data_IF_320667723425
#
_entry.id   IF_320667723425
#
_cell.length_a   1.000
_cell.length_b   1.000
_cell.length_c   1.000
_cell.angle_alpha   90.00
_cell.angle_beta   90.00
_cell.angle_gamma   90.00
#
_symmetry.space_group_name_H-M   'P 1'
#
loop_
_entity.id
_entity.type
_entity.pdbx_description
1 polymer ?
#
# COMPACT_ATOMS: atom_id res chain seq x y z
N UNK A 1 -3.77 17.39 -14.49
CA UNK A 1 -3.21 16.72 -14.02
C UNK A 1 -2.16 16.40 -12.27
N UNK A 2 -3.08 15.66 -11.52
CA UNK A 2 -2.60 15.34 -10.36
C UNK A 2 -1.22 14.26 -10.03
N UNK A 3 -0.56 15.12 -10.07
CA UNK A 3 0.66 13.88 -9.81
C UNK A 3 1.54 13.74 -8.63
N UNK A 4 1.84 12.83 -8.16
CA UNK A 4 2.71 12.52 -6.99
C UNK A 4 4.23 11.94 -7.28
N UNK A 5 4.88 12.57 -6.99
CA UNK A 5 6.21 12.78 -6.78
C UNK A 5 6.92 11.70 -5.73
N UNK A 6 7.32 11.01 -5.52
CA UNK A 6 8.78 10.14 -4.49
C UNK A 6 9.88 10.42 -4.77
N UNK A 7 10.99 10.73 -3.91
CA UNK A 7 12.57 10.76 -3.98
C UNK A 7 12.95 10.31 -2.54
N UNK A 8 13.67 9.16 -2.78
CA UNK A 8 14.28 8.36 -1.44
C UNK A 8 15.68 7.91 -2.06
N UNK A 9 16.66 8.02 -1.16
CA UNK A 9 17.71 7.89 -1.00
C UNK A 9 18.71 8.22 0.41
N UNK A 10 19.92 7.69 0.55
CA UNK A 10 21.04 8.89 1.54
C UNK A 10 20.72 9.57 1.86
N UNK A 11 20.93 10.25 3.11
CA UNK A 11 20.52 11.88 2.98
C UNK A 11 21.86 12.22 3.23
N UNK A 12 21.91 13.36 2.48
CA UNK A 12 22.91 14.46 2.43
C UNK A 12 22.19 15.85 2.23
N UNK A 13 23.13 16.50 2.39
CA UNK A 13 22.81 18.49 1.75
C UNK A 13 22.30 18.66 0.44
N UNK A 14 21.47 19.02 0.17
CA UNK A 14 21.20 19.74 -1.60
C UNK A 14 20.29 18.71 -2.31
N UNK A 15 19.57 17.89 -1.78
CA UNK A 15 18.66 16.70 -2.38
C UNK A 15 17.28 16.93 -2.68
N UNK A 16 16.58 18.20 -2.00
CA UNK A 16 15.53 18.71 -2.32
C UNK A 16 15.27 19.71 -3.40
N UNK A 17 16.27 20.52 -3.53
CA UNK A 17 16.16 21.66 -3.92
C UNK A 17 16.39 21.37 -4.98
N UNK A 18 17.19 20.31 -6.58
CA UNK A 18 16.76 20.60 -7.93
C UNK A 18 15.43 19.65 -8.18
N UNK A 19 14.91 19.13 -7.42
CA UNK A 19 13.74 18.72 -7.64
C UNK A 19 12.76 19.15 -7.87
N UNK A 20 12.42 20.28 -6.55
CA UNK A 20 11.47 21.43 -6.50
C UNK A 20 11.75 22.24 -7.21
N UNK A 21 12.93 22.91 -7.62
CA UNK A 21 13.41 24.13 -8.76
C UNK A 21 12.75 23.79 -10.13
N UNK A 22 13.02 22.07 -10.57
CA UNK A 22 12.67 21.22 -11.43
C UNK A 22 11.29 21.42 -12.34
N UNK A 23 10.30 21.14 -10.54
CA UNK A 23 8.97 21.04 -11.19
C UNK A 23 8.63 22.68 -11.22
N UNK A 24 9.08 23.57 -9.99
CA UNK A 24 8.32 24.82 -10.27
C UNK A 24 9.01 25.69 -11.62
N UNK A 25 10.29 25.37 -12.23
CA UNK A 25 10.34 25.76 -13.46
C UNK A 25 9.52 25.41 -14.70
N UNK A 26 8.68 24.25 -14.70
CA UNK A 26 7.87 23.82 -15.87
C UNK A 26 6.40 24.49 -15.41
N UNK A 27 6.29 25.35 -14.02
CA UNK A 27 5.33 25.98 -13.77
C UNK A 27 4.17 25.10 -13.00
N UNK A 28 4.54 23.99 -12.34
CA UNK A 28 3.36 23.53 -11.65
C UNK A 28 3.35 24.04 -10.02
N UNK A 29 2.43 23.91 -10.18
CA UNK A 29 1.38 24.06 -7.87
C UNK A 29 1.98 23.00 -7.78
N UNK A 30 2.72 22.95 -6.45
CA UNK A 30 3.19 22.53 -5.16
C UNK A 30 1.55 22.33 -4.07
N UNK A 31 0.83 21.34 -4.81
CA UNK A 31 -0.23 21.33 -3.39
C UNK A 31 0.09 20.72 -2.03
N UNK A 32 1.02 19.71 -1.70
CA UNK A 32 1.75 19.43 -0.64
C UNK A 32 3.24 18.99 -1.25
N UNK A 33 3.79 19.18 0.29
CA UNK A 33 5.14 18.30 0.47
C UNK A 33 5.84 18.28 1.52
N UNK A 34 6.12 17.07 1.80
CA UNK A 34 6.42 16.25 3.11
C UNK A 34 7.42 15.51 2.65
N UNK A 35 8.66 15.95 3.82
CA UNK A 35 9.89 15.39 3.87
C UNK A 35 10.34 14.48 5.41
N UNK A 36 10.67 13.68 5.33
CA UNK A 36 11.72 12.99 5.93
C UNK A 36 12.67 12.75 6.46
N UNK A 37 13.29 13.06 7.29
CA UNK A 37 14.78 12.66 7.72
C UNK A 37 14.77 11.93 9.11
N UNK A 38 15.83 11.18 9.19
CA UNK A 38 15.68 9.94 9.98
C UNK A 38 17.00 9.94 10.44
N UNK A 39 17.49 10.78 11.09
CA UNK A 39 18.96 10.29 12.02
C UNK A 39 19.74 9.21 12.08
N UNK A 40 19.12 8.40 12.55
CA UNK A 40 19.30 6.75 12.96
C UNK A 40 19.65 6.18 11.48
N UNK A 41 18.59 5.98 10.13
CA UNK A 41 18.67 5.62 9.20
C UNK A 41 19.56 6.43 7.78
N UNK A 42 20.11 7.44 8.35
CA UNK A 42 20.81 8.65 7.35
C UNK A 42 19.74 8.26 5.82
N UNK A 43 18.51 8.49 6.33
CA UNK A 43 17.44 7.80 5.13
C UNK A 43 16.91 9.59 4.84
N UNK A 44 17.19 9.57 3.92
CA UNK A 44 15.97 10.99 2.75
C UNK A 44 15.09 10.50 2.17
N UNK A 45 14.00 10.97 2.28
CA UNK A 45 12.86 10.77 1.64
C UNK A 45 11.44 11.77 1.70
N UNK A 46 11.16 12.19 0.33
CA UNK A 46 10.30 13.20 0.00
C UNK A 46 9.32 12.51 -1.04
N UNK A 47 8.10 13.76 -0.60
CA UNK A 47 6.84 13.40 -1.08
C UNK A 47 6.31 14.92 -1.73
N UNK A 48 6.19 14.33 -3.25
CA UNK A 48 5.48 16.23 -3.54
C UNK A 48 3.79 15.63 -4.63
N UNK A 49 3.07 16.72 -4.00
CA UNK A 49 2.05 16.20 -4.89
C UNK A 49 1.87 17.73 -5.43
N UNK A 50 1.70 18.02 -6.77
CA UNK A 50 1.30 18.68 -8.05
C UNK A 50 1.15 19.07 -8.93
N UNK A 51 0.25 20.26 -9.23
CA UNK A 51 -0.60 20.30 -10.03
C UNK A 51 -0.31 20.48 -11.47
N UNK A 52 0.15 20.31 -12.80
CA UNK A 52 1.00 20.10 -13.58
C UNK A 52 0.06 20.08 -15.05
N UNK A 53 0.10 20.93 -15.77
CA UNK A 53 -0.85 20.76 -17.39
C UNK A 53 0.89 20.83 -17.99
N UNK A 54 0.97 19.59 -18.68
CA UNK A 54 2.15 19.13 -19.47
C UNK A 54 2.10 17.64 -19.31
N UNK A 55 3.38 16.70 -20.32
CA UNK A 55 3.83 16.26 -20.62
C UNK A 55 4.67 14.92 -18.98
N UNK A 56 3.43 14.35 -18.45
CA UNK A 56 4.60 13.90 -17.91
C UNK A 56 5.58 12.34 -17.78
N UNK A 57 5.67 12.19 -19.28
CA UNK A 57 6.65 11.51 -19.74
C UNK A 57 7.83 12.03 -19.74
N UNK A 58 7.55 13.36 -20.20
CA UNK A 58 9.14 14.40 -19.76
C UNK A 58 9.65 14.41 -18.35
N UNK A 59 8.40 15.07 -17.67
CA UNK A 59 8.63 14.92 -16.58
C UNK A 59 9.46 13.61 -15.54
N UNK A 60 8.64 12.66 -15.81
CA UNK A 60 9.20 11.66 -15.17
C UNK A 60 11.03 11.34 -15.65
N UNK A 61 11.25 11.38 -17.21
CA UNK A 61 12.45 11.19 -17.64
C UNK A 61 13.48 12.13 -16.81
N UNK A 62 12.94 13.30 -16.43
CA UNK A 62 13.70 14.34 -16.31
C UNK A 62 14.34 14.22 -14.82
N UNK A 63 13.05 14.01 -14.09
CA UNK A 63 13.37 13.43 -12.64
C UNK A 63 14.00 12.82 -12.00
N UNK A 64 14.03 11.77 -12.82
CA UNK A 64 14.55 10.05 -12.46
C UNK A 64 16.34 10.79 -13.03
N UNK A 65 16.68 11.25 -14.07
CA UNK A 65 18.13 11.70 -14.12
C UNK A 65 18.67 12.62 -12.98
N UNK A 66 17.52 13.30 -12.85
CA UNK A 66 18.22 14.37 -11.33
C UNK A 66 18.18 14.03 -10.16
N UNK A 67 17.18 12.20 -9.79
CA UNK A 67 17.49 11.91 -8.93
C UNK A 67 18.93 10.81 -8.73
N UNK A 68 19.19 10.44 -10.39
CA UNK A 68 20.24 9.30 -10.10
C UNK A 68 21.43 10.29 -9.90
N UNK A 69 21.37 11.36 -10.50
CA UNK A 69 22.57 12.56 -10.58
C UNK A 69 22.96 12.77 -8.81
N UNK A 70 22.01 11.93 -7.93
CA UNK A 70 22.12 12.78 -6.55
C UNK A 70 22.03 11.60 -5.41
N UNK A 71 21.82 10.42 -6.32
CA UNK A 71 21.89 8.91 -5.36
C UNK A 71 20.23 8.60 -5.08
N UNK A 72 19.32 8.89 -5.14
CA UNK A 72 17.54 9.02 -4.79
C UNK A 72 17.01 8.26 -6.07
N UNK A 73 16.23 7.51 -5.75
CA UNK A 73 15.40 6.33 -6.25
C UNK A 73 14.45 7.48 -6.47
N UNK A 74 13.56 7.82 -7.55
CA UNK A 74 12.69 9.09 -7.92
C UNK A 74 11.62 8.22 -8.69
N UNK A 75 10.28 8.71 -8.47
CA UNK A 75 9.42 7.98 -8.73
C UNK A 75 8.27 9.02 -9.10
N UNK A 76 7.48 8.93 -10.44
CA UNK A 76 6.41 10.20 -10.62
C UNK A 76 5.25 8.89 -10.78
N UNK A 77 4.18 9.32 -10.48
CA UNK A 77 2.95 8.98 -10.66
C UNK A 77 1.67 9.54 -10.98
N UNK A 78 0.72 9.40 -11.63
CA UNK A 78 -0.50 10.02 -12.00
C UNK A 78 -1.69 8.68 -11.77
N UNK A 79 -2.59 9.57 -10.96
CA UNK A 79 -3.77 8.35 -11.16
C UNK A 79 -4.38 8.86 -12.33
N UNK A 80 -4.36 10.05 -13.34
CA UNK A 80 -4.87 10.26 -14.40
C UNK A 80 -4.71 9.13 -15.39
N UNK A 81 -3.03 8.89 -15.74
CA UNK A 81 -1.87 8.37 -16.47
C UNK A 81 -2.91 6.93 -16.99
N UNK A 82 -3.77 6.48 -15.96
CA UNK A 82 -4.24 5.04 -15.97
C UNK A 82 -5.71 4.82 -15.79
N UNK A 83 -6.24 5.54 -17.22
CA UNK A 83 -7.86 6.12 -16.82
C UNK A 83 -8.67 4.49 -16.64
N UNK A 84 -8.26 3.46 -17.22
CA UNK A 84 -9.10 2.40 -17.51
C UNK A 84 -9.08 1.32 -16.43
N UNK A 85 -8.29 1.03 -16.17
CA UNK A 85 -7.54 -0.48 -15.16
C UNK A 85 -6.44 0.07 -14.17
N UNK A 86 -6.70 0.45 -12.99
CA UNK A 86 -5.05 0.34 -12.59
C UNK A 86 -4.41 -1.01 -12.17
N UNK A 87 -3.06 -1.21 -11.95
CA UNK A 87 -2.80 -2.50 -12.02
C UNK A 87 -2.15 -2.63 -10.45
N UNK A 88 -2.88 -4.01 -9.84
CA UNK A 88 -2.57 -3.91 -8.21
C UNK A 88 -1.78 -4.96 -7.92
N UNK A 89 -0.75 -4.94 -6.87
CA UNK A 89 0.60 -5.75 -6.16
C UNK A 89 -0.51 -6.46 -5.29
N UNK A 90 -0.54 -7.72 -5.08
CA UNK A 90 -1.55 -8.59 -3.85
C UNK A 90 -0.59 -9.17 -2.98
N UNK A 91 0.11 -8.27 -2.39
CA UNK A 91 0.65 -9.07 -0.85
C UNK A 91 0.75 -10.21 0.15
N UNK A 92 0.74 -10.66 -0.07
CA UNK A 92 0.21 -11.86 1.21
C UNK A 92 1.44 -12.93 1.78
N UNK A 93 0.89 -13.41 2.74
CA UNK A 93 2.08 -14.56 3.68
C UNK A 93 1.18 -16.18 3.49
N UNK A 94 0.20 -16.05 4.44
CA UNK A 94 -0.33 -17.87 4.44
C UNK A 94 -1.71 -17.65 4.05
N UNK A 95 -2.46 -16.63 4.92
CA UNK A 95 -3.84 -16.57 5.02
C UNK A 95 -4.79 -16.54 3.21
N UNK A 96 -5.69 -17.34 2.66
CA UNK A 96 -5.78 -17.17 1.74
C UNK A 96 -7.11 -16.19 1.37
N UNK A 97 -7.97 -16.82 2.29
CA UNK A 97 -9.40 -16.15 2.46
C UNK A 97 -9.62 -14.29 2.01
N UNK A 98 -8.50 -13.88 2.32
CA UNK A 98 -8.63 -12.11 2.01
C UNK A 98 -8.07 -11.89 0.32
N UNK A 99 -7.09 -12.42 -0.11
CA UNK A 99 -6.68 -12.17 -1.29
C UNK A 99 -7.36 -12.80 -2.07
N UNK A 100 -7.92 -14.30 -1.80
CA UNK A 100 -9.42 -15.01 -2.74
C UNK A 100 -10.39 -14.09 -3.16
N UNK A 101 -10.99 -13.37 -1.85
CA UNK A 101 -12.24 -12.62 -1.71
C UNK A 101 -11.65 -11.46 -3.06
N UNK A 102 -10.69 -10.68 -2.96
CA UNK A 102 -10.11 -9.64 -4.24
C UNK A 102 -9.57 -10.67 -5.33
N UNK A 103 -9.16 -11.42 -5.21
CA UNK A 103 -9.26 -11.64 -6.73
C UNK A 103 -10.38 -12.23 -7.50
N UNK A 104 -11.60 -12.91 -6.61
CA UNK A 104 -12.57 -12.75 -7.20
C UNK A 104 -13.34 -11.85 -7.74
N UNK A 105 -13.25 -10.74 -6.88
CA UNK A 105 -14.05 -9.36 -7.12
C UNK A 105 -13.22 -8.27 -8.54
N UNK A 106 -12.04 -8.78 -8.68
CA UNK A 106 -11.47 -8.27 -9.77
C UNK A 106 -11.91 -9.39 -11.07
N UNK A 107 -12.15 -10.31 -10.66
CA UNK A 107 -12.48 -11.74 -12.01
C UNK A 107 -13.91 -11.01 -12.64
N UNK A 108 -14.58 -11.32 -11.23
CA UNK A 108 -15.79 -11.17 -11.27
C UNK A 108 -16.36 -9.78 -11.57
N UNK A 109 -15.75 -8.74 -11.85
CA UNK A 109 -15.88 -7.00 -12.37
C UNK A 109 -16.63 -6.22 -11.24
N UNK A 110 -16.90 -6.41 -10.16
CA UNK A 110 -16.50 -5.86 -9.05
C UNK A 110 -15.64 -4.48 -8.60
N UNK A 111 -14.56 -4.56 -9.03
CA UNK A 111 -13.34 -3.52 -8.99
C UNK A 111 -12.76 -4.01 -10.08
N UNK A 112 -12.79 -2.53 -10.77
CA UNK A 112 -12.57 -2.72 -12.25
C UNK A 112 -10.66 -1.94 -12.29
N UNK A 113 -10.03 -3.42 -11.84
CA UNK A 113 -8.67 -3.04 -11.43
C UNK A 113 -7.88 -4.54 -12.88
N UNK A 114 -6.52 -4.54 -12.62
CA UNK A 114 -5.99 -5.78 -13.16
C UNK A 114 -4.92 -5.78 -11.78
N UNK A 115 -5.32 -7.34 -11.76
CA UNK A 115 -3.91 -8.25 -10.66
C UNK A 115 -2.81 -8.31 -11.49
N UNK A 116 -2.19 -7.23 -11.25
CA UNK A 116 -0.82 -7.40 -11.86
C UNK A 116 -0.10 -8.38 -11.54
N UNK A 117 0.60 -8.44 -10.47
CA UNK A 117 1.27 -9.74 -9.79
C UNK A 117 0.60 -10.32 -8.46
N UNK A 118 1.19 -11.48 -8.12
CA UNK A 118 0.57 -11.71 -6.07
C UNK A 118 2.48 -12.01 -6.12
N UNK A 119 2.53 -11.17 -4.96
CA UNK A 119 4.10 -11.34 -4.20
C UNK A 119 3.86 -11.93 -2.46
N UNK A 120 4.76 -13.12 -2.65
CA UNK A 120 4.76 -13.90 -1.54
C UNK A 120 6.25 -13.65 -0.65
N UNK A 121 5.69 -13.71 0.94
CA UNK A 121 7.28 -13.87 1.69
C UNK A 121 7.08 -15.44 1.97
N UNK A 122 6.11 -16.26 1.56
CA UNK A 122 5.88 -17.29 1.69
C UNK A 122 5.28 -18.30 0.15
N UNK A 123 5.68 -19.71 -0.05
CA UNK A 123 5.05 -20.08 -1.23
C UNK A 123 3.91 -20.49 -1.36
N UNK A 124 2.97 -20.46 0.40
CA UNK A 124 2.00 -20.75 0.80
C UNK A 124 0.45 -20.80 -0.17
N UNK A 125 0.32 -19.38 -0.72
CA UNK A 125 -0.18 -18.97 -1.86
C UNK A 125 0.09 -19.08 -3.24
N UNK A 126 0.91 -19.71 -3.81
CA UNK A 126 1.65 -19.48 -5.14
C UNK A 126 0.22 -20.41 -5.41
N UNK A 127 -0.28 -21.26 -5.70
CA UNK A 127 -1.46 -22.53 -6.42
C UNK A 127 -2.57 -21.29 -6.29
N UNK A 128 -2.99 -20.16 -5.52
CA UNK A 128 -3.76 -19.24 -5.36
C UNK A 128 -3.84 -18.56 -6.91
N UNK A 129 -2.47 -17.99 -7.09
CA UNK A 129 -2.23 -17.28 -7.99
C UNK A 129 -2.14 -18.07 -9.46
N UNK A 130 -1.79 -19.02 -9.82
CA UNK A 130 -2.00 -20.24 -10.59
C UNK A 130 -3.35 -19.93 -10.87
N UNK A 131 -4.45 -20.43 -9.88
CA UNK A 131 -5.69 -20.73 -10.03
C UNK A 131 -6.55 -19.50 -10.93
N UNK A 132 -5.82 -18.06 -10.56
CA UNK A 132 -6.28 -17.14 -11.08
C UNK A 132 -5.69 -16.38 -12.28
N UNK A 133 -4.27 -17.49 -12.66
CA UNK A 133 -3.81 -16.74 -13.98
C UNK A 133 -3.11 -15.35 -13.34
N UNK A 134 -2.43 -15.43 -12.14
CA UNK A 134 -1.72 -14.05 -11.93
C UNK A 134 -0.55 -14.54 -11.85
N UNK A 135 0.49 -13.73 -12.10
CA UNK A 135 2.00 -13.89 -11.94
C UNK A 135 2.04 -14.07 -10.65
N UNK A 136 3.18 -14.39 -10.36
CA UNK A 136 3.93 -14.78 -8.82
C UNK A 136 5.38 -14.65 -8.54
N UNK A 137 5.56 -13.98 -7.74
CA UNK A 137 7.08 -13.62 -7.07
C UNK A 137 7.00 -14.16 -5.81
N UNK A 138 7.84 -15.08 -5.33
CA UNK A 138 8.62 -14.97 -4.29
C UNK A 138 9.55 -14.22 -4.18
N UNK A 139 9.34 -13.27 -2.44
CA UNK A 139 10.52 -12.72 -1.93
C UNK A 139 11.22 -13.12 -0.62
N UNK A 140 10.95 -13.87 0.09
CA UNK A 140 11.08 -14.46 0.95
C UNK A 140 12.54 -15.51 1.27
N UNK A 141 12.77 -15.70 1.60
CA UNK A 141 13.84 -16.79 2.21
C UNK A 141 13.19 -17.90 2.90
N UNK A 142 13.65 -18.73 3.09
CA UNK A 142 13.34 -20.30 3.98
C UNK A 142 12.17 -20.18 5.04
N UNK A 143 12.74 -18.67 5.96
CA UNK A 143 12.02 -18.56 7.55
C UNK A 143 10.67 -17.37 6.92
N UNK A 144 11.43 -16.74 5.71
CA UNK A 144 9.54 -15.99 5.26
C UNK A 144 10.45 -15.01 5.45
N UNK A 145 11.35 -14.55 5.71
CA UNK A 145 11.83 -12.82 6.05
C UNK A 145 11.74 -12.53 4.22
N UNK A 146 10.89 -11.02 4.46
CA UNK A 146 11.28 -10.59 3.17
C UNK A 146 12.26 -10.13 2.65
N UNK A 147 12.27 -9.94 1.29
CA UNK A 147 14.00 -9.16 0.65
C UNK A 147 12.88 -8.42 0.19
N UNK A 148 13.33 -6.89 1.00
CA UNK A 148 12.43 -5.49 0.03
C UNK A 148 12.76 -4.71 -0.52
N UNK A 149 14.14 -4.73 -1.12
CA UNK A 149 14.23 -4.46 -2.40
C UNK A 149 13.89 -5.33 -3.63
N UNK A 150 13.93 -6.28 -3.29
CA UNK A 150 13.36 -7.48 -4.56
C UNK A 150 11.80 -7.14 -4.49
N UNK A 151 11.14 -6.79 -3.45
CA UNK A 151 9.26 -6.36 -3.50
C UNK A 151 9.30 -5.19 -4.62
N UNK A 152 10.48 -3.52 -4.28
CA UNK A 152 10.04 -2.81 -4.90
C UNK A 152 10.47 -3.07 -6.46
N UNK A 153 11.42 -4.00 -6.48
CA UNK A 153 11.88 -4.35 -8.31
C UNK A 153 10.63 -4.84 -9.09
N UNK A 154 10.12 -5.77 -8.41
CA UNK A 154 9.01 -6.37 -8.64
C UNK A 154 7.76 -5.43 -8.73
N UNK A 155 7.66 -4.79 -7.97
CA UNK A 155 6.55 -3.46 -8.32
C UNK A 155 6.67 -2.68 -9.48
N UNK A 156 7.76 -2.30 -9.78
CA UNK A 156 8.28 -1.34 -10.90
C UNK A 156 8.27 -2.50 -12.36
N UNK A 157 8.76 -3.67 -12.31
CA UNK A 157 8.89 -4.35 -13.34
C UNK A 157 7.56 -4.85 -13.90
N UNK A 158 6.52 -4.41 -13.14
CA UNK A 158 4.98 -4.73 -13.27
C UNK A 158 4.44 -3.79 -13.18
N UNK A 159 5.01 -2.31 -13.15
CA UNK A 159 4.00 -1.01 -13.40
C UNK A 159 2.81 -1.26 -12.69
N UNK A 160 3.77 -1.40 -11.02
CA UNK A 160 2.39 -1.51 -10.07
C UNK A 160 1.58 -0.21 -9.91
N UNK A 161 0.64 0.32 -9.69
CA UNK A 161 -0.48 1.17 -9.22
C UNK A 161 -0.59 1.49 -7.87
N UNK A 162 -1.37 0.14 -7.45
CA UNK A 162 -1.38 0.49 -5.84
C UNK A 162 -0.96 -1.09 -5.21
N UNK A 163 -0.21 -0.90 -3.76
CA UNK A 163 0.35 -2.46 -3.49
C UNK A 163 -0.83 -2.54 -2.51
N UNK A 164 -1.55 -3.53 -2.51
CA UNK A 164 -2.64 -4.54 -1.25
C UNK A 164 -1.78 -5.09 -0.73
N UNK A 165 -1.74 -5.01 0.65
CA UNK A 165 -1.19 -5.52 1.66
C UNK A 165 -2.66 -6.14 2.30
N UNK A 166 -2.64 -7.86 1.23
CA UNK A 166 -3.81 -8.65 1.77
C UNK A 166 -3.30 -9.72 2.77
N UNK A 167 -3.02 -9.42 4.46
CA UNK A 167 -3.06 -10.41 5.07
C UNK A 167 -1.30 -10.44 5.13
N UNK A 168 -0.54 -9.38 4.72
CA UNK A 168 0.69 -9.54 4.25
C UNK A 168 1.54 -9.13 5.64
N UNK A 169 1.95 -10.27 6.28
CA UNK A 169 2.49 -10.23 8.06
C UNK A 169 3.98 -9.96 8.31
N UNK A 170 4.17 -8.75 7.12
CA UNK A 170 5.51 -7.98 7.37
C UNK A 170 5.69 -6.86 7.80
N UNK A 171 6.34 -6.01 8.82
CA UNK A 171 6.10 -4.34 8.40
C UNK A 171 7.28 -4.39 7.65
N UNK A 172 6.53 -3.46 6.32
CA UNK A 172 7.49 -2.36 5.12
C UNK A 172 8.49 -1.87 5.76
N UNK A 173 10.00 -1.75 5.76
CA UNK A 173 10.76 -0.35 6.06
C UNK A 173 10.40 0.75 5.68
N UNK A 174 11.06 2.09 6.39
CA UNK A 174 10.28 3.30 5.98
C UNK A 174 10.56 3.52 4.28
N UNK A 175 12.43 3.35 3.80
CA UNK A 175 11.86 3.26 2.78
C UNK A 175 11.51 2.95 1.50
N UNK A 176 10.89 1.79 1.65
CA UNK A 176 9.98 1.36 0.85
C UNK A 176 8.33 1.50 0.53
N UNK A 177 8.27 2.10 1.84
CA UNK A 177 7.14 3.01 2.12
C UNK A 177 7.01 4.20 1.91
N UNK A 178 8.51 4.85 1.57
CA UNK A 178 8.36 5.99 1.11
C UNK A 178 8.36 6.17 -0.65
N UNK A 179 8.71 5.11 -1.18
CA UNK A 179 8.79 4.87 -2.31
C UNK A 179 7.40 4.95 -3.53
N UNK A 180 6.60 3.73 -2.19
CA UNK A 180 5.11 4.05 -2.62
C UNK A 180 4.51 5.13 -2.20
N UNK A 181 5.05 6.09 -1.28
CA UNK A 181 3.70 6.84 -0.61
C UNK A 181 2.63 7.44 -1.36
N UNK A 182 1.89 8.22 -1.05
CA UNK A 182 0.77 9.30 -1.69
C UNK A 182 -0.30 8.63 -1.78
N UNK A 183 -0.63 7.69 -0.83
CA UNK A 183 -1.89 6.76 -1.43
C UNK A 183 -1.97 5.34 -2.16
N UNK A 184 -0.88 4.86 -2.32
CA UNK A 184 -0.40 3.95 -3.31
C UNK A 184 -0.25 2.45 -2.89
N UNK A 185 -0.40 2.25 -0.88
CA UNK A 185 0.43 1.31 -0.18
C UNK A 185 -1.54 1.33 0.62
N UNK A 186 -2.09 0.30 -0.01
CA UNK A 186 -3.44 -0.31 1.12
C UNK A 186 -3.14 -1.12 2.12
N UNK A 187 -3.77 -1.40 3.47
CA UNK A 187 -3.06 -2.28 4.22
C UNK A 187 -4.41 -2.60 4.78
N UNK A 188 -5.00 -4.03 5.10
CA UNK A 188 -5.81 -4.81 5.98
C UNK A 188 -5.18 -4.71 7.30
N UNK A 189 -5.90 -3.97 8.21
CA UNK A 189 -5.62 -3.97 9.57
C UNK A 189 -6.84 -4.58 10.26
N UNK A 190 -6.58 -5.89 10.60
CA UNK A 190 -7.74 -6.90 11.50
C UNK A 190 -8.22 -6.25 13.19
N UNK A 191 -8.46 -4.77 12.85
CA UNK A 191 -8.73 -4.57 14.08
C UNK A 191 -9.31 -3.03 13.89
N UNK A 192 -10.65 -2.74 14.68
CA UNK A 192 -11.11 -1.21 14.57
C UNK A 192 -9.70 -0.12 14.98
N UNK A 193 -9.34 0.11 13.95
CA UNK A 193 -8.36 1.81 14.16
C UNK A 193 -9.11 2.93 14.78
N UNK A 194 -9.07 3.90 15.12
CA UNK A 194 -7.66 3.98 16.25
C UNK A 194 -7.86 2.85 17.51
N UNK A 195 -8.63 2.26 17.96
CA UNK A 195 -9.10 1.61 19.18
C UNK A 195 -8.05 0.34 19.45
N UNK A 196 -8.08 -0.59 18.24
CA UNK A 196 -6.84 -1.95 18.74
C UNK A 196 -5.27 -1.49 17.70
N UNK A 197 -5.12 -0.81 17.73
CA UNK A 197 -3.69 -0.71 16.96
C UNK A 197 -2.80 -1.90 17.25
N UNK A 198 -1.86 -2.46 16.43
CA UNK A 198 -0.71 -3.37 16.51
C UNK A 198 -1.39 -4.44 16.13
N UNK A 199 -0.56 -5.69 16.79
CA UNK A 199 -0.87 -7.04 16.26
C UNK A 199 -1.51 -7.78 16.52
N UNK A 200 -2.25 -7.64 17.70
CA UNK A 200 -3.02 -8.70 18.42
C UNK A 200 -4.66 -7.94 18.57
N UNK A 201 -5.04 -7.38 17.59
CA UNK A 201 -5.87 -6.46 17.81
C UNK A 201 -7.44 -7.31 18.39
N UNK A 202 -7.64 -8.21 18.03
CA UNK A 202 -8.49 -9.04 18.45
C UNK A 202 -8.88 -10.18 19.40
N UNK A 203 -7.09 -10.33 20.33
CA UNK A 203 -6.82 -10.28 21.98
C UNK A 203 -7.23 -9.15 22.60
N UNK A 204 -6.99 -8.42 22.63
CA UNK A 204 -7.08 -6.83 22.71
C UNK A 204 -8.48 -6.46 23.37
N UNK A 205 -9.03 -6.14 22.21
CA UNK A 205 -11.03 -6.15 22.28
C UNK A 205 -11.53 -7.77 23.04
N UNK A 206 -11.17 -8.45 22.38
CA UNK A 206 -11.89 -9.96 23.40
C UNK A 206 -11.34 -9.70 24.85
N UNK A 207 -10.03 -9.58 25.38
CA UNK A 207 -9.91 -8.99 27.21
C UNK A 207 -10.76 -7.93 27.13
N UNK A 208 -10.73 -6.78 26.53
CA UNK A 208 -11.37 -5.87 27.19
C UNK A 208 -13.38 -5.94 27.06
N UNK A 209 -13.34 -7.45 26.81
CA UNK A 209 -14.84 -7.69 26.78
C UNK A 209 -15.39 -7.09 25.87
N UNK A 210 -15.45 -6.82 24.55
CA UNK A 210 -15.64 -6.18 23.60
C UNK A 210 -16.81 -7.35 22.69
N UNK A 211 -17.69 -6.79 22.24
CA UNK A 211 -19.04 -7.80 21.59
C UNK A 211 -18.89 -7.49 20.27
N UNK A 212 -18.13 -5.84 19.85
CA UNK A 212 -18.50 -5.56 18.36
C UNK A 212 -16.78 -5.62 18.13
N UNK A 213 -16.35 -6.08 16.79
CA UNK A 213 -15.22 -6.57 16.17
C UNK A 213 -15.07 -5.89 15.19
N UNK A 214 -13.88 -5.81 14.31
CA UNK A 214 -13.97 -5.43 13.02
C UNK A 214 -12.63 -5.27 12.13
N UNK A 215 -12.27 -4.74 10.87
CA UNK A 215 -11.45 -4.79 10.33
C UNK A 215 -11.31 -3.05 9.64
N UNK A 216 -10.00 -2.74 9.45
CA UNK A 216 -10.39 -1.31 8.99
C UNK A 216 -8.80 -1.51 7.58
N UNK A 217 -9.76 -1.03 6.70
CA UNK A 217 -8.93 -0.92 5.33
C UNK A 217 -8.29 0.99 5.07
N UNK A 218 -6.90 0.89 5.28
CA UNK A 218 -5.91 1.83 5.26
C UNK A 218 -5.12 2.01 4.53
N UNK A 219 -5.13 4.08 4.21
CA UNK A 219 -3.21 3.68 3.33
C UNK A 219 -2.33 3.67 4.33
N UNK A 220 -1.44 3.19 4.26
CA UNK A 220 0.22 3.00 4.74
C UNK A 220 0.54 4.74 4.35
N UNK A 221 0.67 5.45 5.11
CA UNK A 221 1.44 6.60 5.02
C UNK A 221 2.71 6.18 5.66
N UNK A 222 4.17 6.94 5.25
CA UNK A 222 5.25 6.29 6.10
C UNK A 222 5.77 7.42 7.20
N UNK A 223 5.09 7.71 8.22
CA UNK A 223 5.17 8.56 9.35
C UNK A 223 4.13 7.39 10.56
N UNK A 224 4.53 6.61 11.07
CA UNK A 224 4.66 5.79 12.42
C UNK A 224 3.33 6.54 12.94
N UNK A 225 2.06 6.23 13.12
CA UNK A 225 1.15 7.28 13.84
C UNK A 225 0.45 8.21 13.34
N UNK A 226 0.79 8.97 12.62
CA UNK A 226 0.37 10.06 11.70
C UNK A 226 -1.16 9.85 10.86
N UNK A 227 -2.22 9.69 11.89
CA UNK A 227 -2.92 9.35 11.55
C UNK A 227 -3.31 7.96 10.20
N UNK A 228 -3.62 7.22 10.23
CA UNK A 228 -4.00 6.50 9.22
C UNK A 228 -5.33 7.02 8.82
N UNK A 229 -5.03 7.30 7.24
CA UNK A 229 -6.47 7.34 6.27
C UNK A 229 -7.35 5.84 6.29
N UNK A 230 -7.94 6.41 6.78
CA UNK A 230 -9.04 4.90 6.78
C UNK A 230 -9.53 5.77 5.36
N UNK A 231 -9.79 4.15 4.48
CA UNK A 231 -10.59 4.16 3.58
C UNK A 231 -12.06 3.49 4.08
N UNK A 232 -12.24 2.48 4.65
CA UNK A 232 -13.27 1.54 4.70
C UNK A 232 -13.16 0.86 6.64
N UNK A 233 -14.29 0.68 7.09
CA UNK A 233 -13.94 -0.08 8.02
C UNK A 233 -15.43 -1.11 7.99
N UNK A 234 -15.58 -2.04 8.48
CA UNK A 234 -16.94 -3.13 8.53
C UNK A 234 -16.49 -3.84 9.94
N UNK A 235 -17.53 -3.71 10.40
CA UNK A 235 -18.15 -4.61 12.04
C UNK A 235 -18.93 -6.25 11.90
N UNK A 236 -18.62 -6.29 12.80
CA UNK A 236 -19.70 -8.01 13.34
C UNK A 236 -19.97 -7.70 14.83
N UNK A 237 -20.75 -7.93 15.28
CA UNK A 237 -21.37 -8.57 16.70
C UNK A 237 -21.40 -9.86 17.04
N UNK A 238 -20.67 -10.02 18.21
CA UNK A 238 -20.94 -11.93 18.53
C UNK A 238 -21.76 -11.52 20.15
N UNK A 239 -22.39 -12.31 20.35
CA UNK A 239 -23.07 -12.86 21.91
C UNK A 239 -21.75 -12.98 22.65
N UNK A 240 -22.42 -12.62 24.03
CA UNK A 240 -21.74 -12.72 25.70
C UNK A 240 -21.38 -13.95 25.61
N UNK A 241 -19.94 -14.52 25.85
CA UNK A 241 -19.37 -15.73 26.07
C UNK A 241 -18.71 -16.36 24.92
N UNK A 242 -19.51 -15.65 23.60
CA UNK A 242 -18.69 -16.65 22.42
C UNK A 242 -17.15 -16.84 22.95
N UNK A 243 -16.31 -17.83 22.27
CA UNK A 243 -14.81 -18.18 22.51
C UNK A 243 -14.41 -16.88 21.21
N UNK A 244 -13.10 -16.82 21.45
CA UNK A 244 -12.20 -15.85 21.28
C UNK A 244 -11.67 -17.24 19.84
N UNK A 245 -11.56 -18.01 19.53
CA UNK A 245 -11.35 -18.20 18.32
C UNK A 245 -12.48 -18.82 16.95
N UNK A 246 -13.95 -18.41 17.68
CA UNK A 246 -15.07 -18.24 16.87
C UNK A 246 -14.75 -16.73 16.71
N UNK A 247 -15.05 -16.11 17.04
CA UNK A 247 -14.68 -14.70 16.65
C UNK A 247 -13.63 -14.40 15.74
N UNK A 248 -12.32 -14.84 16.36
CA UNK A 248 -11.45 -14.95 15.06
C UNK A 248 -11.62 -15.39 13.37
N UNK A 249 -12.14 -16.16 13.88
CA UNK A 249 -12.66 -17.11 12.62
C UNK A 249 -13.95 -16.44 11.87
N UNK A 250 -14.86 -15.73 12.70
CA UNK A 250 -15.56 -15.30 11.41
C UNK A 250 -14.80 -13.61 11.25
N UNK A 251 -14.11 -13.04 11.77
CA UNK A 251 -13.71 -12.18 11.33
C UNK A 251 -12.37 -12.60 9.86
N UNK A 252 -11.63 -13.18 10.10
CA UNK A 252 -10.54 -13.91 9.29
C UNK A 252 -11.89 -14.31 8.01
N UNK A 253 -12.63 -15.52 8.17
CA UNK A 253 -13.22 -15.66 6.94
C UNK A 253 -14.86 -14.97 6.13
N UNK A 254 -15.03 -13.86 6.86
CA UNK A 254 -15.98 -13.25 6.15
C UNK A 254 -15.40 -11.53 6.33
N UNK A 255 -15.58 -10.99 7.73
CA UNK A 255 -15.37 -9.23 7.95
C UNK A 255 -14.31 -8.70 6.92
N UNK A 256 -12.97 -9.58 7.14
CA UNK A 256 -11.80 -8.42 7.14
C UNK A 256 -11.92 -8.72 5.00
N UNK A 257 -12.40 -10.01 4.79
CA UNK A 257 -12.56 -10.28 2.99
C UNK A 257 -13.24 -9.07 2.43
N UNK A 258 -15.03 -8.46 3.33
CA UNK A 258 -15.56 -7.59 2.65
C UNK A 258 -14.78 -6.27 3.24
N UNK A 259 -14.29 -5.95 4.26
CA UNK A 259 -13.29 -4.77 4.57
C UNK A 259 -12.48 -4.46 3.37
N UNK A 260 -11.56 -5.18 3.01
CA UNK A 260 -10.55 -4.80 2.27
C UNK A 260 -11.54 -4.77 0.33
N UNK A 261 -12.18 -6.05 0.15
CA UNK A 261 -12.44 -5.51 -1.18
C UNK A 261 -13.20 -4.51 -1.53
N UNK A 262 -14.18 -4.24 -0.42
CA UNK A 262 -15.00 -2.52 -0.54
C UNK A 262 -13.88 -1.39 -0.11
N UNK A 263 -12.46 -1.00 0.28
CA UNK A 263 -11.49 -0.55 0.28
C UNK A 263 -10.92 -0.45 -1.04
N UNK A 264 -10.42 -1.15 -1.56
CA UNK A 264 -9.61 -1.66 -2.65
C UNK A 264 -10.72 -1.02 -4.03
N UNK A 265 -11.82 -1.26 -3.65
CA UNK A 265 -13.06 -1.10 -4.79
C UNK A 265 -13.60 1.16 -4.50
N UNK A 266 -13.52 1.53 -3.60
CA UNK A 266 -13.35 2.79 -3.39
C UNK A 266 -12.22 3.43 -3.52
N UNK A 267 -11.23 2.64 -3.69
CA UNK A 267 -9.99 3.66 -4.20
C UNK A 267 -9.78 3.32 -5.93
N UNK A 268 -10.09 2.62 -6.34
CA UNK A 268 -10.16 2.27 -7.56
C UNK A 268 -10.96 2.97 -8.39
N UNK A 269 -12.51 3.31 -7.83
CA UNK A 269 -13.45 4.06 -8.26
C UNK A 269 -13.76 5.43 -8.14
N UNK A 270 -12.14 5.81 -7.48
CA UNK A 270 -11.96 6.96 -6.79
C UNK A 270 -12.78 7.62 -6.07
N UNK A 271 -13.41 6.94 -5.17
CA UNK A 271 -14.47 7.16 -4.03
C UNK A 271 -13.93 8.03 -3.13
N UNK A 272 -12.65 8.26 -2.42
CA UNK A 272 -11.68 8.09 -2.02
C UNK A 272 -9.96 9.67 -2.45
N UNK A 273 -10.32 10.55 -1.78
CA UNK A 273 -9.42 11.53 -1.88
C UNK A 273 -8.03 11.23 -1.47
N UNK A 274 -6.65 10.86 -2.44
CA UNK A 274 -5.79 10.82 -2.03
C UNK A 274 -5.09 12.29 -1.69
#
# INVERSE_FOLDING_TARGET
>A
MHIVITAVGPDHVGLADPIIHHVTGLGANIAEIQMYDHDELALFAMLLRIELQGDIATLRRDLIGIGAEKGLSVRVWSREERMQKPRLAICVTNRPETPLALLRAIRDGHIRADAAIMIGNRPTLRSLAEQFNVPWAMIGDSEGNANDDRMVEVLDEHNVDYVVLARYMRVLPAASCWKYAGGRIINLHHGLLPSFPGLRPYHDAYSGRMLTYGATCHFIVPELDAGNQIINQSTYTVPPGMRLEDVIRIGQEDNEPRCLVEGVRRVVDREVAL
#
